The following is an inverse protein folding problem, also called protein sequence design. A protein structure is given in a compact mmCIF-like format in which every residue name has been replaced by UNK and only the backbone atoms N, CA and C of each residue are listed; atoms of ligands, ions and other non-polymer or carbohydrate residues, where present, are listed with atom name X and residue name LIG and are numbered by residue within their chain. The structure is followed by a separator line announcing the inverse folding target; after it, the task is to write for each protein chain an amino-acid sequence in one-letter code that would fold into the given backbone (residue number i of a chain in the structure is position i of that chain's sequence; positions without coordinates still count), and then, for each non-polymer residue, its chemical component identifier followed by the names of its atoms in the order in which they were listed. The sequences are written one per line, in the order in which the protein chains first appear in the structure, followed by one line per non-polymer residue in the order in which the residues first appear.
data_IF_863195750571
#
_entry.id   IF_863195750571
#
_cell.length_a   1.000
_cell.length_b   1.000
_cell.length_c   1.000
_cell.angle_alpha   90.00
_cell.angle_beta   90.00
_cell.angle_gamma   90.00
#
_symmetry.space_group_name_H-M   'P 1'
#
loop_
_entity.id
_entity.type
_entity.pdbx_description
1 polymer ?
#
# COMPACT_ATOMS: atom_id res chain seq x y z
N UNK A 1 -1.67 14.76 -27.55
CA UNK A 1 -1.12 13.78 -26.63
C UNK A 1 -1.76 12.72 -26.82
N UNK A 2 -1.33 12.00 -27.09
CA UNK A 2 -2.28 10.41 -27.25
C UNK A 2 -2.21 9.97 -25.86
N UNK A 3 -3.48 9.71 -25.47
CA UNK A 3 -4.17 9.10 -24.31
C UNK A 3 -2.96 7.54 -23.91
N UNK A 4 -2.60 7.56 -22.69
CA UNK A 4 -2.04 6.54 -22.47
C UNK A 4 -3.24 5.09 -22.13
N UNK A 5 -2.98 3.83 -22.32
CA UNK A 5 -4.06 3.20 -22.76
C UNK A 5 -3.72 2.33 -21.40
N UNK A 6 -4.80 2.19 -20.45
CA UNK A 6 -5.22 1.63 -18.96
C UNK A 6 -5.33 0.66 -19.76
N UNK A 7 -4.60 -0.47 -19.89
CA UNK A 7 -4.68 -1.90 -20.52
C UNK A 7 -4.93 -2.82 -19.12
N UNK A 8 -6.47 -2.55 -19.42
CA UNK A 8 -7.35 -3.49 -18.25
C UNK A 8 -6.95 -4.81 -18.58
N UNK A 9 -5.81 -5.51 -17.98
CA UNK A 9 -5.40 -6.62 -18.17
C UNK A 9 -6.22 -7.81 -16.86
N UNK A 10 -6.58 -8.47 -17.31
CA UNK A 10 -7.37 -10.06 -16.74
C UNK A 10 -8.25 -9.57 -16.05
N UNK A 11 -9.51 -9.85 -16.02
CA UNK A 11 -10.95 -9.90 -15.04
C UNK A 11 -10.43 -11.29 -13.59
N UNK A 12 -9.87 -11.76 -13.20
CA UNK A 12 -9.38 -12.07 -12.35
C UNK A 12 -10.01 -11.43 -11.07
N UNK A 13 -10.72 -12.09 -10.47
CA UNK A 13 -11.57 -11.25 -9.13
C UNK A 13 -10.65 -10.67 -7.95
N UNK A 14 -10.58 -9.39 -8.05
CA UNK A 14 -9.71 -8.48 -7.74
C UNK A 14 -10.48 -8.31 -6.39
N UNK A 15 -9.96 -8.69 -5.04
CA UNK A 15 -10.78 -7.86 -3.80
C UNK A 15 -10.17 -6.35 -3.70
N UNK A 16 -10.74 -5.91 -3.44
CA UNK A 16 -10.89 -3.99 -3.53
C UNK A 16 -9.41 -3.96 -2.79
N UNK A 17 -8.81 -4.62 -2.11
CA UNK A 17 -7.43 -4.80 -1.96
C UNK A 17 -5.88 -4.38 -2.92
N UNK A 18 -6.69 -5.23 -3.67
CA UNK A 18 -5.89 -5.69 -5.11
C UNK A 18 -5.76 -4.17 -5.93
N UNK A 19 -7.20 -3.74 -6.09
CA UNK A 19 -7.16 -2.83 -7.34
C UNK A 19 -6.76 -1.12 -6.34
N UNK A 20 -6.42 -1.09 -4.71
CA UNK A 20 -6.00 -0.02 -3.84
C UNK A 20 -4.21 -0.49 -4.72
N UNK A 21 -4.06 -1.29 -4.53
CA UNK A 21 -2.68 -2.03 -4.81
C UNK A 21 -2.01 -1.15 -5.96
N UNK A 22 -2.90 -2.19 -6.78
CA UNK A 22 -2.31 -1.65 -8.58
C UNK A 22 -2.67 -0.22 -8.62
N UNK A 23 -3.17 0.62 -7.87
CA UNK A 23 -2.81 2.22 -8.11
C UNK A 23 -1.73 2.82 -6.68
N UNK A 24 -1.69 2.05 -5.79
CA UNK A 24 -0.01 2.50 -5.29
C UNK A 24 0.82 1.92 -6.09
N UNK A 25 0.80 0.67 -6.70
CA UNK A 25 1.99 0.11 -7.68
C UNK A 25 1.83 1.67 -8.48
N UNK A 26 1.27 2.11 -9.33
CA UNK A 26 1.23 3.08 -10.40
C UNK A 26 2.24 4.49 -9.85
N UNK A 27 1.63 4.99 -8.73
CA UNK A 27 2.22 5.85 -7.97
C UNK A 27 3.73 5.77 -7.84
N UNK A 28 4.29 4.84 -7.86
CA UNK A 28 5.39 4.60 -7.87
C UNK A 28 5.87 4.26 -5.82
N UNK A 29 4.63 3.91 -5.48
CA UNK A 29 4.47 3.49 -3.52
C UNK A 29 5.72 2.42 -3.43
N UNK A 30 6.74 2.54 -2.60
CA UNK A 30 7.63 1.28 -2.75
C UNK A 30 7.26 0.43 -1.29
N UNK A 31 6.76 1.54 -0.26
CA UNK A 31 6.63 1.01 1.04
C UNK A 31 5.34 1.68 1.75
N UNK A 32 4.29 1.01 2.45
CA UNK A 32 3.27 0.72 3.27
C UNK A 32 3.44 0.59 4.91
N UNK A 33 3.28 1.67 5.34
CA UNK A 33 4.34 1.20 6.78
C UNK A 33 2.53 1.30 7.55
N UNK A 34 2.67 0.52 8.54
CA UNK A 34 1.14 -0.04 9.25
C UNK A 34 1.60 -0.90 10.19
N UNK A 35 0.10 -1.66 11.08
CA UNK A 35 0.01 -2.44 11.87
C UNK A 35 -1.14 -3.54 11.32
N UNK A 36 -1.02 -4.64 11.30
CA UNK A 36 -2.38 -5.56 10.52
C UNK A 36 -3.11 -5.74 11.68
N UNK A 37 -4.30 -5.56 11.22
CA UNK A 37 -5.60 -5.92 11.74
C UNK A 37 -6.80 -6.51 11.57
N UNK A 38 -7.56 -6.69 12.15
CA UNK A 38 -8.42 -7.99 11.75
C UNK A 38 -9.41 -6.90 10.41
N UNK A 39 -9.87 -5.69 11.01
CA UNK A 39 -10.46 -4.99 9.81
C UNK A 39 -10.10 -4.79 8.43
N UNK A 40 -8.76 -4.46 8.36
CA UNK A 40 -7.71 -4.35 7.18
C UNK A 40 -6.73 -5.62 6.65
N UNK A 41 -7.27 -6.42 7.46
CA UNK A 41 -6.81 -7.89 6.62
C UNK A 41 -6.75 -8.14 5.23
N UNK A 42 -7.89 -7.86 4.50
CA UNK A 42 -7.66 -7.85 3.09
C UNK A 42 -6.61 -7.07 2.08
N UNK A 43 -5.99 -5.89 3.00
CA UNK A 43 -5.55 -4.69 2.69
C UNK A 43 -3.78 -5.43 2.42
N UNK A 44 -3.80 -6.08 3.78
CA UNK A 44 -2.44 -6.98 4.05
C UNK A 44 -2.30 -8.08 3.05
N UNK A 45 -3.43 -8.84 3.21
CA UNK A 45 -3.12 -9.69 2.10
C UNK A 45 -2.63 -9.26 0.70
N UNK A 46 -3.69 -8.20 -0.16
CA UNK A 46 -3.64 -7.91 -1.24
C UNK A 46 -1.86 -6.80 -1.12
N UNK A 47 -1.28 -6.23 -0.18
CA UNK A 47 0.21 -6.18 0.10
C UNK A 47 0.87 -7.24 0.08
N UNK A 48 0.59 -8.12 0.42
CA UNK A 48 1.78 -9.66 0.45
C UNK A 48 1.83 -10.49 -0.73
N UNK A 49 0.29 -10.02 -1.77
CA UNK A 49 0.45 -10.50 -3.13
C UNK A 49 1.24 -9.86 -4.40
N UNK A 50 0.68 -8.36 -3.67
CA UNK A 50 2.12 -7.50 -4.61
C UNK A 50 3.29 -7.50 -4.72
N UNK A 51 3.87 -7.68 -3.06
CA UNK A 51 5.17 -7.84 -2.82
C UNK A 51 5.91 -9.08 -3.62
N UNK A 52 4.97 -9.84 -4.02
CA UNK A 52 5.63 -11.26 -4.53
C UNK A 52 5.69 -10.89 -6.23
N UNK A 53 4.90 -9.82 -6.32
CA UNK A 53 5.37 -9.55 -7.95
C UNK A 53 5.79 -8.35 -7.75
N UNK A 54 6.88 -7.74 -6.85
CA UNK A 54 7.56 -6.78 -7.05
C UNK A 54 6.42 -5.29 -7.02
N UNK A 55 5.51 -5.17 -6.44
CA UNK A 55 5.23 -4.32 -5.47
C UNK A 55 5.38 -3.64 -4.69
N UNK A 56 4.37 -2.82 -4.10
CA UNK A 56 4.92 -2.06 -2.59
C UNK A 56 5.17 -3.38 -1.36
N UNK A 57 6.05 -2.93 -1.02
CA UNK A 57 6.23 -3.97 0.90
C UNK A 57 5.53 -3.35 2.11
N UNK A 58 4.97 -4.55 2.83
CA UNK A 58 4.34 -3.71 3.62
C UNK A 58 5.61 -3.84 4.84
N UNK A 59 5.69 -2.34 5.52
CA UNK A 59 6.68 -2.54 7.05
C UNK A 59 5.72 -2.52 7.91
N UNK A 60 5.66 -3.30 9.31
CA UNK A 60 5.14 -3.57 10.16
C UNK A 60 5.87 -2.86 11.38
N UNK A 61 4.67 -1.59 11.73
CA UNK A 61 5.03 -0.92 13.07
C UNK A 61 4.65 -1.69 14.45
N UNK A 62 4.92 -1.00 15.18
CA UNK A 62 4.51 -0.87 16.70
C UNK A 62 3.13 -0.35 17.06
N UNK A 63 3.10 0.61 16.87
CA UNK A 63 2.09 1.99 16.88
C UNK A 63 1.88 2.62 15.74
N UNK A 64 0.40 2.62 15.32
CA UNK A 64 -0.24 3.19 14.12
C UNK A 64 0.50 4.98 14.03
N UNK A 65 0.31 5.51 15.15
CA UNK A 65 1.29 6.28 15.46
C UNK A 65 3.24 6.68 14.73
N UNK A 66 3.38 5.64 15.28
CA UNK A 66 4.57 5.06 14.71
C UNK A 66 4.86 4.64 13.14
N UNK A 67 3.74 3.98 12.80
CA UNK A 67 3.49 4.06 11.29
C UNK A 67 3.71 5.16 10.61
N UNK A 68 2.62 6.59 10.64
CA UNK A 68 2.67 7.42 10.52
C UNK A 68 4.11 8.40 10.14
N UNK A 69 4.87 8.69 11.60
CA UNK A 69 6.12 8.92 11.73
C UNK A 69 7.36 8.44 10.59
N UNK A 70 7.27 6.89 10.44
CA UNK A 70 7.80 6.11 9.38
C UNK A 70 7.40 6.78 8.19
N UNK A 71 6.29 7.34 7.74
CA UNK A 71 5.99 7.24 6.41
C UNK A 71 6.50 9.15 6.19
N UNK A 72 6.11 9.80 6.56
CA UNK A 72 6.61 10.94 6.82
C UNK A 72 8.11 11.46 6.58
N UNK A 73 8.71 10.34 7.65
CA UNK A 73 10.25 10.71 7.53
C UNK A 73 10.60 9.30 6.58
N UNK A 74 9.81 9.10 5.20
CA UNK A 74 10.33 8.43 4.47
C UNK A 74 10.41 9.28 3.59
N UNK A 75 9.24 9.92 3.18
CA UNK A 75 8.67 11.63 2.46
C UNK A 75 9.97 12.19 2.35
N UNK A 76 10.30 12.55 3.83
CA UNK A 76 11.09 13.93 4.14
C UNK A 76 12.94 13.56 3.40
N UNK A 77 13.10 12.04 3.58
CA UNK A 77 14.37 11.62 3.62
C UNK A 77 14.66 11.24 1.93
N UNK A 78 13.77 11.11 1.07
CA UNK A 78 13.93 10.27 0.02
C UNK A 78 13.13 11.26 -1.32
N UNK A 79 12.15 12.26 -0.99
CA UNK A 79 11.19 12.79 -1.61
C UNK A 79 10.24 11.72 -2.56
N UNK A 80 10.31 10.59 -1.88
CA UNK A 80 8.97 9.45 -2.41
C UNK A 80 7.75 9.11 -1.90
N UNK A 81 6.56 9.22 -2.41
CA UNK A 81 5.75 9.00 -1.16
C UNK A 81 5.58 8.02 -0.21
N UNK A 82 5.72 8.68 0.56
CA UNK A 82 4.81 7.72 2.25
C UNK A 82 4.14 7.36 2.41
N UNK A 83 3.68 6.24 2.76
CA UNK A 83 2.16 5.69 2.66
C UNK A 83 1.84 5.31 4.05
N UNK A 84 1.21 5.40 4.97
CA UNK A 84 0.50 4.69 5.96
C UNK A 84 -0.84 4.07 5.49
N UNK A 85 -1.16 3.09 6.50
CA UNK A 85 -2.21 2.50 7.28
C UNK A 85 -2.50 2.45 8.54
N UNK A 86 -3.59 2.11 8.79
CA UNK A 86 -4.28 1.81 10.36
C UNK A 86 -5.73 1.31 10.05
N UNK A 87 -6.02 0.34 11.26
CA UNK A 87 -6.87 -0.33 11.26
C UNK A 87 -8.00 0.19 11.89
N UNK A 88 -9.42 -0.43 11.63
CA UNK A 88 -10.14 0.28 12.76
C UNK A 88 -10.52 0.12 14.12
N UNK A 89 -10.36 1.06 14.82
CA UNK A 89 -10.49 0.91 16.68
C UNK A 89 -9.51 2.21 16.75
N UNK A 90 -8.92 1.95 18.02
CA UNK A 90 -7.69 3.12 18.30
C UNK A 90 -6.92 3.65 17.51
N UNK A 91 -6.52 3.13 16.47
CA UNK A 91 -4.95 2.93 15.90
C UNK A 91 -5.67 4.34 14.56
#
# INVERSE_FOLDING_TARGET
MPADKVRAEGTAPHEYGDLLLSYLEQLGVEYVFGIPGGAIEPLYNALARSERRGGPRAITARHEAGAAFMADGYWRNSGKLGVCCATTGPG
#
